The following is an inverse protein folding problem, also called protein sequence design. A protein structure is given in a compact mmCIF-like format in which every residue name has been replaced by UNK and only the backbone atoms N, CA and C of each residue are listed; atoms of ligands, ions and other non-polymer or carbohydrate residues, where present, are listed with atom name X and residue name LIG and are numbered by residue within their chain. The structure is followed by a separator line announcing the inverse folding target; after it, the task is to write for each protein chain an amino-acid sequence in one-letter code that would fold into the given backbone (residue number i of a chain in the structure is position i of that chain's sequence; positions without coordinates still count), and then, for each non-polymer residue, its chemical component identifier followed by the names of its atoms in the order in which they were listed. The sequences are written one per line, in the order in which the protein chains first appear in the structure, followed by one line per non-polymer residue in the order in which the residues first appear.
data_IF_006450133422
#
_entry.id   IF_006450133422
#
_cell.length_a   1.000
_cell.length_b   1.000
_cell.length_c   1.000
_cell.angle_alpha   90.00
_cell.angle_beta   90.00
_cell.angle_gamma   90.00
#
_symmetry.space_group_name_H-M   'P 1'
#
loop_
_entity.id
_entity.type
_entity.pdbx_description
1 polymer ?
#
# COMPACT_ATOMS: atom_id res chain seq x y z
N UNK A 1 1.45 13.70 17.86
CA UNK A 1 0.21 12.92 17.97
C UNK A 1 -1.20 14.01 16.48
N UNK A 2 -1.21 13.45 15.84
CA UNK A 2 -2.61 13.70 15.33
C UNK A 2 -4.11 13.55 15.15
N UNK A 3 -4.64 13.85 15.40
CA UNK A 3 -6.06 13.48 15.29
C UNK A 3 -7.27 13.94 14.35
N UNK A 4 -8.02 13.45 13.92
CA UNK A 4 -9.49 14.01 12.85
C UNK A 4 -10.26 13.50 12.65
N UNK A 5 -11.67 13.90 12.80
CA UNK A 5 -12.67 13.31 12.58
C UNK A 5 -13.73 14.13 11.83
N UNK A 6 -14.07 13.25 11.11
CA UNK A 6 -15.25 14.07 10.27
C UNK A 6 -16.69 12.84 10.49
N UNK A 7 -17.81 13.86 9.95
CA UNK A 7 -19.15 13.06 9.73
C UNK A 7 -19.40 13.98 8.48
N UNK A 8 -20.46 13.00 7.82
CA UNK A 8 -21.27 13.57 6.96
C UNK A 8 -20.57 14.45 5.75
N UNK A 9 -18.67 13.66 5.08
CA UNK A 9 -18.40 14.52 4.40
C UNK A 9 -17.31 15.30 4.89
N UNK A 10 -17.67 15.51 6.25
CA UNK A 10 -17.25 17.14 6.72
C UNK A 10 -16.47 17.20 7.82
N UNK A 11 -15.34 17.53 7.47
CA UNK A 11 -14.46 17.64 9.04
C UNK A 11 -14.46 18.36 10.53
N UNK A 12 -14.98 18.13 11.07
CA UNK A 12 -15.73 18.86 12.18
C UNK A 12 -14.79 19.13 13.40
N UNK A 13 -13.49 17.83 13.45
CA UNK A 13 -12.29 18.51 14.67
C UNK A 13 -11.21 17.99 14.10
N UNK A 14 -9.99 18.73 14.48
CA UNK A 14 -8.66 18.57 14.10
C UNK A 14 -7.49 18.64 14.86
N UNK A 15 -6.84 18.29 15.46
CA UNK A 15 -5.35 19.14 16.31
C UNK A 15 -4.92 17.98 16.31
N UNK A 16 -3.55 19.05 16.73
CA UNK A 16 -2.00 18.31 16.50
C UNK A 16 -1.80 18.41 18.18
N UNK A 17 -0.91 17.30 18.47
CA UNK A 17 -0.44 17.09 19.83
C UNK A 17 0.88 17.00 19.77
N UNK A 18 1.75 17.80 20.73
CA UNK A 18 2.98 17.36 21.24
C UNK A 18 4.30 17.98 19.73
N UNK A 19 5.26 17.27 19.84
CA UNK A 19 6.19 18.06 18.50
C UNK A 19 6.62 16.62 17.43
N UNK A 20 6.22 17.20 16.59
CA UNK A 20 6.84 16.35 15.11
C UNK A 20 8.31 16.22 15.24
N UNK A 21 9.00 17.31 15.58
CA UNK A 21 10.82 17.25 15.66
C UNK A 21 10.66 17.70 17.60
N UNK A 22 11.55 16.73 18.06
CA UNK A 22 11.68 17.16 19.47
C UNK A 22 12.98 18.02 19.44
N UNK A 23 14.38 17.82 19.03
CA UNK A 23 15.38 18.30 18.93
C UNK A 23 15.33 20.12 18.22
N UNK A 24 14.44 20.44 17.43
CA UNK A 24 14.12 21.17 16.94
C UNK A 24 12.47 22.07 17.65
N UNK A 25 12.38 21.31 18.64
CA UNK A 25 10.73 21.56 19.39
C UNK A 25 9.47 21.91 17.78
N UNK A 26 9.67 21.48 16.73
CA UNK A 26 8.59 21.51 16.14
C UNK A 26 6.71 21.08 16.24
N UNK A 27 6.31 21.46 16.34
CA UNK A 27 5.01 21.18 17.16
C UNK A 27 4.76 20.27 15.66
N UNK A 28 3.43 19.55 16.08
CA UNK A 28 2.38 18.78 15.65
C UNK A 28 1.75 20.05 14.79
N UNK A 29 1.66 19.97 13.19
CA UNK A 29 0.18 20.99 13.33
C UNK A 29 -0.76 19.61 12.23
N UNK A 30 -1.93 19.44 12.73
CA UNK A 30 -2.81 18.39 11.77
C UNK A 30 -2.23 18.31 10.20
N UNK A 31 -2.67 19.62 10.12
CA UNK A 31 -2.96 20.26 8.65
C UNK A 31 -1.81 20.56 7.78
N UNK A 32 -0.35 19.89 8.65
CA UNK A 32 0.59 19.73 7.49
C UNK A 32 1.81 19.05 8.20
N UNK A 33 1.69 18.39 9.25
CA UNK A 33 2.50 17.30 10.01
C UNK A 33 2.31 16.04 9.27
N UNK A 34 3.47 15.02 8.80
CA UNK A 34 3.18 14.36 7.50
C UNK A 34 3.64 12.97 8.98
N UNK A 35 2.66 11.70 8.79
CA UNK A 35 3.02 10.93 9.70
C UNK A 35 3.40 9.20 8.15
N UNK A 36 4.28 8.65 8.76
CA UNK A 36 4.32 6.77 8.02
C UNK A 36 3.26 6.67 8.88
N UNK A 37 2.20 6.29 7.55
CA UNK A 37 1.03 5.20 8.36
C UNK A 37 1.16 3.95 8.00
N UNK A 38 2.59 2.93 7.84
CA UNK A 38 2.49 2.14 7.76
C UNK A 38 1.48 0.61 7.16
N UNK A 39 1.15 -0.37 8.22
CA UNK A 39 0.06 -0.52 7.28
C UNK A 39 -1.10 -0.30 6.46
N UNK A 40 -1.88 1.06 7.04
CA UNK A 40 -3.03 1.54 6.28
C UNK A 40 -2.42 1.76 4.39
N UNK A 41 -1.38 1.58 4.25
CA UNK A 41 -1.17 1.93 2.91
C UNK A 41 -1.67 0.64 1.96
N UNK A 42 -2.17 -0.31 2.63
CA UNK A 42 -2.38 -1.78 2.12
C UNK A 42 -3.48 -1.16 1.69
N UNK A 43 -4.56 -0.12 2.22
CA UNK A 43 -6.18 0.15 2.22
C UNK A 43 -6.31 0.65 0.78
N UNK A 44 -5.01 2.03 0.47
CA UNK A 44 -4.96 2.62 -0.95
C UNK A 44 -4.74 1.53 -2.10
N UNK A 45 -3.64 1.14 -1.63
CA UNK A 45 -3.39 0.03 -2.82
C UNK A 45 -4.44 -1.10 -3.16
N UNK A 46 -5.30 -1.38 -1.75
CA UNK A 46 -6.48 -2.24 -2.33
C UNK A 46 -7.14 -1.51 -2.95
N UNK A 47 -7.79 0.02 -3.21
CA UNK A 47 -8.41 0.79 -3.85
C UNK A 47 -7.74 0.91 -5.38
N UNK A 48 -6.46 0.85 -5.71
CA UNK A 48 -5.97 1.23 -6.78
C UNK A 48 -6.14 -0.73 -7.46
N UNK A 49 -6.19 -1.46 -6.42
CA UNK A 49 -6.76 -2.72 -7.25
C UNK A 49 -8.16 -3.22 -7.74
N UNK A 50 -8.76 -2.48 -7.25
CA UNK A 50 -10.35 -2.47 -7.20
C UNK A 50 -10.47 -1.59 -8.24
N UNK A 51 -9.92 -0.87 -8.58
CA UNK A 51 -10.03 0.26 -10.06
C UNK A 51 -9.65 -0.58 -11.42
N UNK A 52 -8.57 -1.38 -11.19
CA UNK A 52 -8.00 -2.08 -12.13
C UNK A 52 -9.13 -3.18 -12.36
N UNK A 53 -9.85 -3.92 -11.18
CA UNK A 53 -11.17 -4.79 -11.39
C UNK A 53 -12.06 -4.07 -12.45
N UNK A 54 -12.67 -2.88 -11.11
CA UNK A 54 -13.57 -2.02 -12.37
C UNK A 54 -13.63 -1.68 -13.44
N UNK A 55 -12.26 -1.70 -13.88
CA UNK A 55 -12.10 -1.23 -15.53
C UNK A 55 -11.86 -2.20 -16.39
N UNK A 56 -11.84 -3.67 -15.63
CA UNK A 56 -11.89 -5.54 -16.05
C UNK A 56 -10.73 -5.41 -17.09
N UNK A 57 -9.35 -4.51 -16.72
CA UNK A 57 -8.11 -4.90 -16.24
C UNK A 57 -7.64 -6.45 -15.76
N UNK A 58 -8.42 -6.55 -14.42
CA UNK A 58 -7.96 -7.34 -13.63
C UNK A 58 -9.02 -7.95 -12.97
N UNK A 59 -8.59 -9.80 -12.76
CA UNK A 59 -9.74 -10.13 -12.34
C UNK A 59 -9.63 -10.69 -11.01
N UNK A 60 -9.97 -10.81 -9.42
CA UNK A 60 -9.47 -11.16 -8.46
C UNK A 60 -9.22 -12.79 -8.33
N UNK A 61 -10.05 -13.35 -8.90
CA UNK A 61 -10.51 -14.95 -8.94
C UNK A 61 -9.51 -15.72 -10.36
N UNK A 62 -8.41 -14.80 -11.02
CA UNK A 62 -7.61 -15.22 -11.72
C UNK A 62 -6.45 -15.58 -10.50
N UNK A 63 -5.86 -16.48 -11.22
CA UNK A 63 -4.39 -16.67 -11.23
C UNK A 63 -3.17 -15.55 -10.77
N UNK A 64 -2.36 -15.58 -9.87
CA UNK A 64 -1.16 -14.45 -10.29
C UNK A 64 -0.80 -14.62 -11.50
N UNK A 65 -0.35 -15.64 -12.19
CA UNK A 65 0.60 -15.86 -13.10
C UNK A 65 -0.12 -15.73 -14.51
N UNK A 66 -1.31 -15.56 -14.12
CA UNK A 66 -2.44 -14.51 -15.60
C UNK A 66 -1.79 -13.16 -15.55
N UNK A 67 -1.26 -12.36 -14.74
CA UNK A 67 -0.52 -10.91 -15.09
C UNK A 67 1.11 -11.16 -14.45
N UNK A 68 1.35 -11.88 -14.04
CA UNK A 68 2.72 -12.45 -13.87
C UNK A 68 3.36 -13.52 -14.21
N UNK A 69 3.37 -14.05 -15.64
CA UNK A 69 3.71 -15.44 -16.32
C UNK A 69 5.14 -15.75 -15.86
N UNK A 70 6.18 -15.15 -15.83
CA UNK A 70 7.19 -15.50 -15.39
C UNK A 70 7.51 -15.23 -13.51
N UNK A 71 6.58 -14.87 -13.03
CA UNK A 71 7.00 -15.53 -11.60
C UNK A 71 7.12 -16.63 -11.56
N UNK A 72 8.04 -17.10 -10.39
CA UNK A 72 8.15 -18.52 -9.76
C UNK A 72 7.31 -19.72 -9.86
N UNK A 73 7.09 -20.62 -9.89
CA UNK A 73 5.93 -21.66 -10.05
C UNK A 73 5.90 -22.39 -8.54
N UNK A 74 5.11 -21.65 -7.64
CA UNK A 74 5.16 -22.49 -6.13
C UNK A 74 3.87 -24.12 -6.00
N UNK A 75 4.29 -24.54 -4.94
CA UNK A 75 3.24 -26.04 -4.99
C UNK A 75 1.86 -25.58 -5.01
N UNK A 76 1.33 -24.77 -4.84
CA UNK A 76 0.22 -24.09 -5.24
C UNK A 76 -0.69 -22.92 -5.89
N UNK A 77 -1.06 -23.05 -7.13
CA UNK A 77 -1.64 -21.66 -7.76
C UNK A 77 -2.38 -21.02 -6.46
N UNK A 78 -2.53 -19.95 -6.51
CA UNK A 78 -3.53 -18.89 -6.07
C UNK A 78 -3.78 -17.34 -6.85
N UNK A 79 -5.12 -17.19 -6.22
CA UNK A 79 -5.62 -16.06 -6.65
C UNK A 79 -5.16 -14.53 -6.34
N UNK A 80 -5.70 -13.52 -6.75
CA UNK A 80 -5.40 -11.98 -6.45
C UNK A 80 -5.69 -11.92 -5.26
N UNK A 81 -7.31 -12.44 -4.94
CA UNK A 81 -8.39 -12.88 -4.00
C UNK A 81 -7.50 -12.86 -2.78
N UNK A 82 -7.10 -14.23 -2.67
CA UNK A 82 -6.21 -14.99 -1.91
C UNK A 82 -4.73 -14.04 -1.10
N UNK A 83 -4.20 -13.85 -2.30
CA UNK A 83 -2.89 -13.24 -1.85
C UNK A 83 -3.39 -11.56 -1.10
N UNK A 84 -4.46 -10.54 -1.71
CA UNK A 84 -4.95 -9.79 -0.94
C UNK A 84 -5.35 -10.15 0.34
N UNK A 85 -6.37 -11.24 0.30
CA UNK A 85 -6.97 -11.56 1.76
C UNK A 85 -5.99 -12.44 2.89
N UNK A 86 -4.63 -12.38 2.18
CA UNK A 86 -3.33 -12.84 3.17
C UNK A 86 -3.94 -14.50 3.51
N UNK A 87 -4.56 -15.32 2.74
CA UNK A 87 -4.56 -16.61 2.61
C UNK A 87 -3.94 -17.11 1.41
N UNK A 88 -3.35 -16.65 0.83
CA UNK A 88 -1.98 -17.14 -0.53
C UNK A 88 -1.30 -18.15 0.02
N UNK A 89 -0.53 -17.79 1.48
CA UNK A 89 0.32 -18.68 1.91
C UNK A 89 1.53 -18.19 1.72
N UNK A 90 1.76 -17.07 1.24
CA UNK A 90 2.99 -16.14 1.20
C UNK A 90 3.66 -15.84 2.40
N UNK A 91 4.88 -16.14 2.83
CA UNK A 91 5.38 -15.84 4.05
C UNK A 91 5.73 -14.10 4.35
N UNK A 92 5.91 -14.24 6.00
CA UNK A 92 6.28 -12.77 6.52
C UNK A 92 7.81 -12.68 6.58
N UNK A 93 8.02 -11.59 7.57
CA UNK A 93 9.45 -11.39 7.09
C UNK A 93 10.41 -11.92 7.85
N UNK A 94 11.56 -12.76 7.55
CA UNK A 94 12.27 -13.46 8.12
C UNK A 94 13.12 -12.54 8.82
N UNK A 95 14.29 -12.66 10.22
CA UNK A 95 15.45 -11.82 10.98
C UNK A 95 15.33 -10.40 10.38
N UNK A 96 16.31 -10.03 10.06
CA UNK A 96 16.60 -8.35 10.13
C UNK A 96 15.52 -7.73 8.49
N UNK A 97 14.95 -8.82 7.68
CA UNK A 97 14.28 -8.28 6.61
C UNK A 97 13.23 -6.97 7.01
N UNK A 98 13.04 -6.93 8.35
CA UNK A 98 11.77 -6.17 8.64
C UNK A 98 12.58 -4.79 8.44
N UNK A 99 13.89 -4.48 9.39
CA UNK A 99 14.62 -3.25 9.72
C UNK A 99 15.73 -2.99 8.08
N UNK A 100 15.64 -3.48 7.26
CA UNK A 100 16.31 -3.44 6.11
C UNK A 100 16.17 -2.45 5.36
N UNK A 101 17.46 -0.95 5.24
CA UNK A 101 17.51 0.21 4.76
C UNK A 101 18.15 0.25 3.36
N UNK A 102 17.64 -0.97 2.75
CA UNK A 102 18.58 -1.25 1.03
C UNK A 102 17.33 -0.73 0.28
N UNK A 103 17.75 0.35 -0.61
CA UNK A 103 16.88 0.42 -1.66
C UNK A 103 16.49 -0.23 -2.65
N UNK A 104 15.52 -0.83 -3.17
CA UNK A 104 14.56 -1.73 -4.33
C UNK A 104 14.01 -1.26 -4.96
N UNK A 105 13.76 -1.26 -6.33
CA UNK A 105 12.61 -1.14 -6.66
C UNK A 105 11.28 -2.13 -6.20
N UNK A 106 9.91 -2.24 -6.31
CA UNK A 106 9.30 -3.34 -6.06
C UNK A 106 9.54 -4.72 -6.90
N UNK A 107 10.34 -4.74 -8.06
CA UNK A 107 10.21 -6.18 -8.80
C UNK A 107 11.73 -6.64 -7.99
N UNK A 108 12.44 -5.62 -8.00
CA UNK A 108 13.84 -6.28 -6.99
C UNK A 108 13.26 -6.87 -5.28
N UNK A 109 12.95 -6.07 -4.92
CA UNK A 109 12.37 -6.40 -3.50
C UNK A 109 11.33 -7.93 -3.61
N UNK A 110 10.97 -8.36 -4.91
CA UNK A 110 10.38 -9.86 -5.16
C UNK A 110 11.72 -10.74 -4.61
N UNK A 111 12.78 -10.75 -5.18
CA UNK A 111 13.92 -11.20 -4.91
C UNK A 111 14.36 -12.08 -3.60
N UNK A 112 13.59 -11.32 -2.39
CA UNK A 112 13.84 -11.54 -0.98
C UNK A 112 13.03 -12.88 -0.97
N UNK A 113 11.66 -12.55 -1.47
CA UNK A 113 10.64 -14.01 -1.54
C UNK A 113 10.34 -14.88 -2.34
N UNK A 114 10.38 -14.53 -3.51
CA UNK A 114 9.82 -15.12 -4.47
C UNK A 114 10.22 -16.72 -4.93
N UNK A 115 11.13 -17.10 -4.59
CA UNK A 115 11.60 -18.59 -4.43
C UNK A 115 10.81 -19.19 -2.98
N UNK A 116 10.72 -18.55 -2.25
CA UNK A 116 10.12 -19.45 -0.63
C UNK A 116 9.00 -20.08 -1.19
N UNK A 117 8.89 -21.45 -0.69
CA UNK A 117 7.86 -22.22 -0.36
C UNK A 117 6.37 -21.90 0.14
N UNK A 118 5.49 -21.31 -0.44
CA UNK A 118 4.70 -21.26 0.57
C UNK A 118 4.09 -21.97 2.11
N UNK A 119 3.57 -20.73 2.89
CA UNK A 119 3.74 -21.84 4.63
C UNK A 119 2.35 -22.59 4.60
N UNK A 120 1.36 -22.32 3.47
CA UNK A 120 0.48 -23.26 3.65
C UNK A 120 -0.22 -23.63 2.66
N UNK A 121 -0.78 -24.38 2.32
CA UNK A 121 -2.31 -24.60 1.03
C UNK A 121 -3.15 -23.48 0.75
N UNK A 122 -3.01 -22.32 -0.56
CA UNK A 122 -3.64 -21.43 -0.28
C UNK A 122 -5.23 -21.75 -0.02
N UNK A 123 -6.05 -20.60 0.78
CA UNK A 123 -7.40 -20.77 1.53
C UNK A 123 -7.39 -21.70 2.70
N UNK A 124 -6.73 -22.40 3.24
CA UNK A 124 -6.57 -23.34 4.25
C UNK A 124 -6.72 -22.62 5.57
N UNK A 125 -5.55 -21.49 5.68
CA UNK A 125 -5.14 -20.33 6.73
C UNK A 125 -5.15 -19.06 6.57
N UNK A 126 -4.96 -18.32 7.79
CA UNK A 126 -4.87 -16.40 6.95
C UNK A 126 -3.62 -16.72 8.03
N UNK A 127 -2.34 -15.71 7.03
CA UNK A 127 -1.22 -15.04 7.72
C UNK A 127 -1.42 -13.74 7.09
N UNK A 128 -1.33 -12.76 8.15
CA UNK A 128 -0.96 -11.57 7.35
C UNK A 128 0.70 -11.13 7.32
N UNK A 129 0.74 -10.85 6.19
CA UNK A 129 2.45 -10.58 5.75
C UNK A 129 1.84 -8.84 4.85
N UNK A 130 3.27 -8.71 4.84
CA UNK A 130 4.03 -7.11 3.99
C UNK A 130 4.03 -8.07 2.52
N UNK A 131 4.93 -8.75 2.30
CA UNK A 131 5.36 -9.91 0.77
C UNK A 131 4.28 -10.13 -0.35
N UNK A 132 3.20 -10.41 0.50
CA UNK A 132 2.19 -10.73 -0.58
C UNK A 132 1.40 -9.13 -1.13
N UNK A 133 1.51 -8.22 -0.21
CA UNK A 133 1.23 -6.54 -1.26
C UNK A 133 2.23 -6.13 -1.41
N UNK A 134 3.46 -6.50 -1.24
CA UNK A 134 4.75 -6.20 -2.30
C UNK A 134 4.48 -6.95 -3.64
N UNK A 135 4.04 -8.38 -4.04
CA UNK A 135 3.26 -8.83 -4.77
C UNK A 135 2.57 -8.36 -5.77
N UNK A 136 1.43 -7.83 -4.69
CA UNK A 136 0.41 -7.25 -5.27
C UNK A 136 0.63 -6.10 -6.24
N UNK A 137 1.84 -4.87 -5.18
CA UNK A 137 2.18 -3.72 -6.24
C UNK A 137 2.96 -4.04 -7.42
N UNK A 138 3.50 -5.33 -7.68
CA UNK A 138 3.94 -5.56 -9.22
C UNK A 138 2.99 -6.10 -9.84
N UNK A 139 1.79 -6.64 -9.40
CA UNK A 139 0.91 -6.77 -10.20
C UNK A 139 0.09 -5.92 -10.59
N UNK A 140 -0.30 -4.81 -9.72
CA UNK A 140 -0.70 -3.77 -9.88
C UNK A 140 0.24 -2.72 -11.32
N UNK A 141 1.65 -2.54 -11.37
CA UNK A 141 2.56 -2.12 -11.70
C UNK A 141 2.92 -2.36 -13.68
N UNK A 142 2.48 -4.36 -13.81
CA UNK A 142 2.85 -4.76 -14.79
C UNK A 142 0.95 -4.43 -15.69
N UNK A 143 0.29 -4.58 -14.88
CA UNK A 143 -1.38 -4.52 -15.34
C UNK A 143 -1.76 -2.97 -15.74
N UNK A 144 -1.14 -1.77 -15.15
CA UNK A 144 -1.18 -0.66 -15.38
C UNK A 144 -0.42 -0.23 -16.58
N UNK A 145 0.49 -0.65 -16.92
CA UNK A 145 1.81 -1.08 -17.78
C UNK A 145 2.46 1.36 -17.18
N UNK A 146 2.32 1.15 -15.73
CA UNK A 146 2.93 2.37 -15.63
C UNK A 146 3.62 2.15 -13.73
N UNK A 147 4.96 3.06 -13.58
CA UNK A 147 5.29 2.20 -12.36
C UNK A 147 3.98 2.78 -11.12
N UNK A 148 3.99 1.98 -9.62
CA UNK A 148 2.90 1.60 -9.20
C UNK A 148 2.57 3.33 -8.36
N UNK A 149 3.61 3.82 -7.72
CA UNK A 149 2.70 4.86 -7.44
C UNK A 149 2.56 6.05 -8.19
N UNK A 150 3.53 6.03 -9.73
CA UNK A 150 2.44 6.84 -10.80
C UNK A 150 0.71 6.32 -11.07
N UNK A 151 0.59 4.97 -11.05
CA UNK A 151 -0.79 4.78 -11.12
C UNK A 151 -1.31 4.80 -9.93
N UNK A 152 -1.11 4.99 -8.75
CA UNK A 152 -2.03 5.12 -7.62
C UNK A 152 -1.86 6.87 -7.60
N UNK A 153 -1.11 7.44 -7.51
CA UNK A 153 -1.18 9.08 -7.61
C UNK A 153 -2.36 9.70 -8.81
N UNK A 154 -2.31 8.89 -9.96
CA UNK A 154 -3.46 9.30 -10.70
C UNK A 154 -4.57 8.58 -10.71
N UNK A 155 -4.61 7.36 -10.13
CA UNK A 155 -5.78 7.08 -10.06
C UNK A 155 -6.52 6.84 -9.28
N UNK A 156 -6.38 6.93 -7.99
CA UNK A 156 -6.21 7.13 -6.19
C UNK A 156 -6.04 8.88 -5.78
N UNK A 157 -5.25 9.20 -5.75
CA UNK A 157 -4.74 10.32 -4.87
C UNK A 157 -5.17 11.84 -5.67
N UNK A 158 -4.74 12.04 -7.36
CA UNK A 158 -5.42 12.71 -7.97
C UNK A 158 -7.25 12.58 -8.05
N UNK A 159 -7.89 11.85 -8.18
CA UNK A 159 -8.94 12.34 -7.87
C UNK A 159 -10.01 12.08 -6.80
N UNK A 160 -9.51 11.79 -5.77
CA UNK A 160 -9.92 11.72 -4.53
C UNK A 160 -9.13 13.56 -3.90
N UNK A 161 -8.01 14.13 -4.44
CA UNK A 161 -7.80 15.36 -4.20
C UNK A 161 -6.97 15.38 -2.59
N UNK A 162 -5.91 14.17 -2.74
CA UNK A 162 -5.26 13.77 -1.59
C UNK A 162 -3.66 14.43 -2.11
N UNK A 163 -3.89 15.51 -1.88
CA UNK A 163 -2.35 16.46 -2.62
C UNK A 163 -1.59 16.79 -1.82
N UNK A 164 -1.37 16.15 -0.67
CA UNK A 164 -0.45 16.30 0.48
C UNK A 164 0.03 14.53 1.13
N UNK A 165 -0.31 13.67 0.10
CA UNK A 165 0.62 12.44 0.19
C UNK A 165 1.15 12.33 -1.06
N UNK A 166 2.46 11.35 -0.45
CA UNK A 166 3.55 11.36 -1.02
C UNK A 166 4.29 9.88 -0.92
N UNK A 167 5.53 9.60 -1.91
CA UNK A 167 5.93 8.00 -1.87
C UNK A 167 7.52 8.01 -1.15
N UNK A 168 7.96 7.46 -0.41
CA UNK A 168 9.10 7.66 0.28
C UNK A 168 10.39 6.95 -0.74
N UNK A 169 10.75 8.20 -1.47
CA UNK A 169 12.16 7.87 -2.26
C UNK A 169 13.05 7.40 -1.41
N UNK A 170 13.31 6.44 -0.53
CA UNK A 170 14.51 6.25 0.28
C UNK A 170 14.99 4.81 0.50
N UNK A 171 15.74 4.27 0.57
CA UNK A 171 16.35 2.94 0.52
C UNK A 171 15.72 1.90 1.79
N UNK A 172 14.55 1.25 1.18
CA UNK A 172 14.20 0.87 2.31
C UNK A 172 12.93 0.29 1.52
N UNK A 173 12.97 -1.37 1.74
CA UNK A 173 12.17 -2.91 1.53
C UNK A 173 10.53 -2.06 1.74
N UNK A 174 10.37 -0.82 2.17
CA UNK A 174 8.51 -0.42 2.15
C UNK A 174 8.45 0.63 0.81
N UNK A 175 7.52 -0.29 0.01
CA UNK A 175 6.72 0.35 -0.73
C UNK A 175 5.46 0.11 0.13
N UNK A 176 5.58 1.16 1.27
CA UNK A 176 4.49 1.22 2.01
C UNK A 176 4.47 2.84 1.77
N UNK A 177 3.05 2.98 1.14
CA UNK A 177 2.00 4.45 0.73
C UNK A 177 2.63 5.37 1.98
N UNK A 178 3.38 6.49 1.83
CA UNK A 178 3.45 7.71 2.43
C UNK A 178 2.25 8.27 2.39
N UNK A 179 0.87 7.73 2.87
CA UNK A 179 -0.59 8.42 3.02
C UNK A 179 -0.50 9.61 4.13
N UNK A 180 -1.00 10.90 3.08
CA UNK A 180 -1.24 11.90 3.96
C UNK A 180 -2.61 12.03 3.84
N UNK A 181 -3.72 12.38 4.85
CA UNK A 181 -4.95 12.69 4.57
C UNK A 181 -4.98 13.89 5.35
N UNK A 182 -5.66 14.70 4.53
CA UNK A 182 -6.59 16.56 4.58
C UNK A 182 -7.48 16.14 4.42
N UNK A 183 -8.72 16.79 5.07
CA UNK A 183 -10.38 17.08 4.68
C UNK A 183 -10.29 18.01 3.78
N UNK A 184 -11.28 17.79 2.69
CA UNK A 184 -11.62 18.65 1.97
C UNK A 184 -12.78 19.94 2.68
N UNK A 185 -12.16 21.23 2.48
CA UNK A 185 -12.60 22.18 2.50
C UNK A 185 -13.62 22.39 1.59
N UNK A 186 -15.10 22.37 2.24
CA UNK A 186 -15.68 22.65 0.77
C UNK A 186 -15.86 24.68 1.30
N UNK A 187 -15.14 25.35 0.31
CA UNK A 187 -16.09 26.81 0.47
C UNK A 187 -17.61 27.05 -0.59
N UNK A 188 -18.07 26.61 0.67
CA UNK A 188 -19.69 27.17 0.31
C UNK A 188 -19.53 28.48 -0.39
N UNK A 189 -19.67 29.43 -1.66
CA UNK A 189 -19.85 30.73 -1.87
C UNK A 189 -21.17 30.65 -2.30
N UNK A 190 -22.21 31.78 -1.13
CA UNK A 190 -23.40 31.53 -1.36
C UNK A 190 -24.29 32.13 -3.18
#
# INVERSE_FOLDING_TARGET
MAISVSTNDSLIWSEGFGFANLKDSILVHPDKTQFRIASISKTLSALALGILKDTGKLDFDKSIYTYLPDYPKHQYDFTIRQLAGHTAGIRHYKGTEFISNKKMSITEGLSIFKNDSLEFKPNTKYLYNTYGWNLLSEIIQQVAKLPFDNYVQNNVFKPLKMEQIAFIAMASIFNAVEVKIYPITYSIIY
#
